data_IF_544075767887
#
_entry.id   IF_544075767887
#
_cell.length_a   1.000
_cell.length_b   1.000
_cell.length_c   1.000
_cell.angle_alpha   90.00
_cell.angle_beta   90.00
_cell.angle_gamma   90.00
#
_symmetry.space_group_name_H-M   'P 1'
#
loop_
_entity.id
_entity.type
_entity.pdbx_description
1 polymer ?
#
# COMPACT_ATOMS: atom_id res chain seq x y z
N UNK A 1 2.58 -3.32 2.87
CA UNK A 1 2.97 -2.87 1.02
C UNK A 1 4.07 -3.28 0.30
N UNK A 2 4.23 -2.85 -0.62
CA UNK A 2 4.97 -3.19 -1.18
C UNK A 2 5.28 -3.59 -2.74
N UNK A 3 5.82 -3.30 -3.73
CA UNK A 3 5.98 -3.66 -5.13
C UNK A 3 6.05 -2.27 -5.66
N UNK A 4 6.07 -0.84 -5.37
CA UNK A 4 5.70 0.28 -5.78
C UNK A 4 6.01 1.34 -4.81
N UNK A 5 6.44 2.42 -5.34
CA UNK A 5 6.62 3.74 -4.13
C UNK A 5 5.43 3.97 -3.64
N UNK A 6 4.14 3.66 -4.23
CA UNK A 6 2.62 4.25 -4.16
C UNK A 6 2.04 3.30 -2.92
N UNK A 7 2.59 2.22 -3.38
CA UNK A 7 1.99 1.36 -1.90
C UNK A 7 2.96 1.85 -0.65
N UNK A 8 4.27 2.21 -0.62
CA UNK A 8 5.11 2.05 0.47
C UNK A 8 5.24 3.64 1.12
N UNK A 9 5.27 4.32 0.32
CA UNK A 9 5.14 5.86 1.01
C UNK A 9 4.44 6.44 1.95
N UNK A 10 2.98 6.01 1.50
CA UNK A 10 1.94 6.60 2.07
C UNK A 10 2.19 6.01 3.83
N UNK A 11 3.15 4.83 4.11
CA UNK A 11 2.45 3.66 5.23
C UNK A 11 3.66 4.73 6.39
N UNK A 12 4.54 6.01 5.44
CA UNK A 12 5.36 6.64 6.52
C UNK A 12 4.42 7.26 7.66
N UNK A 13 3.72 8.74 7.07
CA UNK A 13 3.06 9.45 7.45
C UNK A 13 1.98 8.57 8.48
N UNK A 14 1.39 7.80 7.88
CA UNK A 14 0.02 7.18 8.77
C UNK A 14 0.79 6.21 10.26
N UNK A 15 2.34 5.43 10.06
CA UNK A 15 3.16 5.35 10.80
C UNK A 15 3.62 6.01 12.07
N UNK A 16 4.43 7.18 11.57
CA UNK A 16 4.33 7.99 12.02
C UNK A 16 2.87 9.13 13.12
N UNK A 17 2.09 8.88 12.37
CA UNK A 17 0.42 9.51 13.10
C UNK A 17 0.33 8.43 14.59
N UNK A 18 0.30 7.10 14.07
CA UNK A 18 0.38 6.07 15.04
C UNK A 18 1.60 6.05 16.13
N UNK A 19 2.59 6.32 16.28
CA UNK A 19 3.47 6.42 17.08
C UNK A 19 3.04 8.15 17.41
N UNK A 20 2.77 8.76 17.18
CA UNK A 20 2.25 10.30 18.00
C UNK A 20 1.50 10.08 18.56
N UNK A 21 0.14 9.11 18.67
CA UNK A 21 -0.82 8.79 19.32
C UNK A 21 -0.49 8.08 20.31
N UNK A 22 0.14 6.65 19.94
CA UNK A 22 0.54 5.89 21.07
C UNK A 22 2.42 5.60 20.81
N UNK A 23 3.03 6.27 21.46
CA UNK A 23 4.42 5.89 21.61
C UNK A 23 4.80 4.67 21.83
N UNK A 24 3.92 3.82 22.29
CA UNK A 24 4.01 2.36 23.06
C UNK A 24 4.16 1.26 21.53
N UNK A 25 3.33 1.74 20.69
CA UNK A 25 3.08 1.13 19.54
C UNK A 25 3.90 0.02 18.62
N UNK A 26 3.47 -0.87 18.52
CA UNK A 26 4.83 -1.69 17.95
C UNK A 26 4.37 -1.70 16.69
N UNK A 27 5.06 -1.20 15.32
CA UNK A 27 5.31 -1.19 14.41
C UNK A 27 6.11 -1.99 13.60
N UNK A 28 5.92 -2.86 12.66
CA UNK A 28 6.07 -3.95 11.95
C UNK A 28 5.57 -3.81 10.39
N UNK A 29 6.32 -3.56 9.54
CA UNK A 29 6.65 -3.41 7.89
C UNK A 29 6.92 -4.87 7.44
N UNK A 30 6.03 -5.44 6.43
CA UNK A 30 6.08 -6.65 5.75
C UNK A 30 6.26 -6.19 4.27
N UNK A 31 7.70 -6.27 3.81
CA UNK A 31 7.95 -6.16 2.31
C UNK A 31 7.72 -6.96 1.58
N UNK A 32 8.46 -6.77 0.05
CA UNK A 32 8.63 -7.81 -0.81
C UNK A 32 10.13 -8.58 -0.72
N UNK A 33 10.86 -9.48 -1.09
CA UNK A 33 11.98 -10.09 -0.61
C UNK A 33 12.32 -9.19 -2.14
N UNK A 34 13.92 -8.20 -2.18
CA UNK A 34 14.48 -8.02 -2.93
C UNK A 34 14.04 -6.89 -3.62
N UNK A 35 12.75 -6.26 -2.50
CA UNK A 35 12.82 -4.79 -2.88
C UNK A 35 13.89 -3.81 -2.38
N UNK A 36 13.79 -3.12 -3.69
CA UNK A 36 15.22 -1.97 -2.95
C UNK A 36 14.33 -0.85 -2.58
N UNK A 37 14.35 -0.40 -1.45
CA UNK A 37 13.61 0.24 -0.15
C UNK A 37 14.71 1.41 -0.63
N UNK A 38 14.56 2.51 -1.37
CA UNK A 38 15.12 3.60 -1.17
C UNK A 38 15.34 4.42 0.20
N UNK A 39 14.04 4.17 0.93
CA UNK A 39 13.89 4.92 1.64
C UNK A 39 13.99 4.12 3.28
N UNK A 40 15.35 3.25 3.03
CA UNK A 40 15.40 2.23 4.34
C UNK A 40 15.87 2.88 5.42
N UNK A 41 16.30 4.45 5.74
CA UNK A 41 16.91 5.63 7.07
C UNK A 41 15.15 5.52 7.50
N UNK A 42 14.16 6.52 6.83
CA UNK A 42 12.89 6.97 6.94
C UNK A 42 11.94 5.67 7.49
N UNK A 43 12.41 4.32 6.99
CA UNK A 43 11.78 3.21 7.66
C UNK A 43 11.98 2.24 9.14
N UNK A 44 13.41 2.62 8.89
CA UNK A 44 13.96 2.29 10.16
C UNK A 44 14.00 3.23 11.35
N UNK A 45 13.61 4.20 11.17
CA UNK A 45 13.23 5.62 12.34
C UNK A 45 11.59 5.28 12.72
N UNK A 46 10.82 4.62 11.97
CA UNK A 46 9.50 5.00 12.54
C UNK A 46 8.69 3.28 12.65
N UNK A 47 9.72 2.09 11.38
CA UNK A 47 9.01 0.53 12.47
C UNK A 47 10.26 0.24 13.35
N UNK A 48 9.58 -0.48 14.30
CA UNK A 48 10.29 -1.52 15.08
C UNK A 48 11.09 -2.13 14.93
N UNK A 49 10.59 -3.06 13.55
CA UNK A 49 10.86 -4.18 12.94
C UNK A 49 10.40 -4.42 11.50
N UNK A 50 11.33 -4.60 10.24
CA UNK A 50 11.17 -4.99 9.32
C UNK A 50 10.85 -6.41 8.74
N UNK A 51 10.03 -6.93 7.55
CA UNK A 51 10.18 -8.25 7.48
C UNK A 51 10.24 -8.42 6.15
N UNK A 52 10.58 -9.38 5.44
CA UNK A 52 10.54 -9.22 3.98
C UNK A 52 9.94 -10.60 3.70
N UNK A 53 9.00 -11.01 2.64
CA UNK A 53 8.31 -12.41 2.03
C UNK A 53 8.39 -12.65 0.40
N UNK A 54 8.14 -13.86 0.17
CA UNK A 54 8.12 -13.73 -1.60
C UNK A 54 6.25 -13.51 -1.38
N UNK A 55 6.67 -13.06 -3.30
CA UNK A 55 5.33 -12.86 -3.35
C UNK A 55 5.34 -12.43 -5.05
N UNK A 56 4.19 -13.33 -5.81
CA UNK A 56 4.09 -13.09 -7.14
C UNK A 56 2.65 -11.79 -7.64
N UNK A 57 3.38 -11.67 -8.87
CA UNK A 57 3.10 -10.49 -9.01
C UNK A 57 1.90 -11.12 -10.93
N UNK A 58 0.56 -11.16 -10.20
CA UNK A 58 -0.16 -11.49 -11.18
C UNK A 58 -0.21 -10.78 -12.25
N UNK A 59 0.28 -10.80 -13.67
CA UNK A 59 0.11 -9.86 -14.77
C UNK A 59 -1.63 -10.16 -15.58
N UNK A 60 -1.97 -8.57 -15.82
CA UNK A 60 -3.60 -8.78 -16.10
C UNK A 60 -3.42 -7.74 -17.71
N UNK A 61 -3.77 -8.57 -18.48
CA UNK A 61 -3.72 -6.70 -19.51
C UNK A 61 -5.06 -6.49 -19.16
N UNK A 62 -5.55 -4.82 -19.46
CA UNK A 62 -6.88 -4.09 -19.38
C UNK A 62 -6.94 -3.71 -20.69
N UNK A 63 -8.20 -4.38 -21.43
CA UNK A 63 -8.60 -3.92 -23.23
C UNK A 63 -8.45 -4.91 -23.69
N UNK A 64 -7.42 -6.00 -23.40
CA UNK A 64 -7.41 -7.16 -23.90
C UNK A 64 -8.45 -8.42 -24.12
N UNK A 65 -8.60 -8.73 -25.52
CA UNK A 65 -9.90 -10.38 -25.18
C UNK A 65 -9.17 -11.62 -24.52
N UNK A 66 -10.02 -12.24 -23.74
CA UNK A 66 -9.96 -13.17 -23.03
C UNK A 66 -8.87 -14.84 -23.93
N UNK A 67 -9.04 -14.57 -25.11
CA UNK A 67 -8.23 -15.16 -26.48
C UNK A 67 -7.16 -14.87 -26.13
N UNK A 68 -6.64 -13.54 -26.43
CA UNK A 68 -5.49 -12.85 -26.24
C UNK A 68 -4.51 -13.32 -24.91
N UNK A 69 -5.24 -13.80 -23.79
CA UNK A 69 -4.59 -14.09 -22.61
C UNK A 69 -3.98 -15.64 -22.47
N UNK A 70 -5.14 -16.56 -23.54
CA UNK A 70 -4.74 -18.12 -23.41
C UNK A 70 -3.37 -18.06 -24.05
N UNK A 71 -3.23 -17.25 -25.37
CA UNK A 71 -2.22 -17.48 -26.31
C UNK A 71 -0.98 -16.78 -25.59
N UNK A 72 -0.76 -16.24 -24.76
CA UNK A 72 0.30 -15.45 -24.24
C UNK A 72 0.86 -16.70 -23.00
N UNK A 73 1.93 -17.63 -23.82
CA UNK A 73 2.27 -18.82 -22.81
C UNK A 73 3.07 -18.12 -21.93
N UNK A 74 3.97 -16.86 -21.95
CA UNK A 74 5.02 -16.87 -21.20
C UNK A 74 4.82 -16.20 -20.07
N UNK A 75 3.18 -15.09 -20.40
CA UNK A 75 2.44 -14.59 -18.95
C UNK A 75 1.60 -15.96 -18.40
N UNK A 76 1.13 -16.89 -18.64
CA UNK A 76 0.77 -17.67 -18.56
C UNK A 76 1.47 -18.62 -17.55
N UNK A 77 2.79 -19.12 -17.88
CA UNK A 77 3.86 -19.36 -16.92
C UNK A 77 4.59 -18.78 -16.09
N UNK A 78 4.82 -17.03 -16.04
CA UNK A 78 4.51 -16.62 -15.68
C UNK A 78 4.19 -16.14 -14.07
N UNK A 79 2.79 -16.52 -14.37
CA UNK A 79 1.65 -16.31 -13.64
C UNK A 79 1.88 -17.73 -12.81
N UNK A 80 1.99 -18.56 -13.20
CA UNK A 80 2.10 -20.27 -12.87
C UNK A 80 3.03 -19.99 -11.89
N UNK A 81 4.14 -19.32 -12.13
CA UNK A 81 5.54 -19.38 -11.13
C UNK A 81 4.90 -18.16 -10.17
N UNK A 82 4.48 -17.59 -10.04
CA UNK A 82 3.66 -16.42 -9.69
C UNK A 82 3.12 -17.11 -8.11
N UNK A 83 2.14 -17.73 -8.55
CA UNK A 83 1.43 -18.91 -7.27
C UNK A 83 2.08 -19.29 -6.64
N UNK A 84 3.10 -20.38 -6.74
CA UNK A 84 4.01 -20.60 -5.93
C UNK A 84 4.82 -19.83 -5.37
N UNK A 85 5.12 -18.77 -5.37
CA UNK A 85 5.56 -17.99 -5.15
C UNK A 85 4.16 -17.29 -3.75
N UNK A 86 3.46 -17.01 -4.28
CA UNK A 86 2.20 -16.56 -2.79
C UNK A 86 2.06 -17.35 -2.35
N UNK A 87 1.89 -18.67 -2.08
CA UNK A 87 1.95 -19.97 -1.47
C UNK A 87 2.86 -19.95 -0.39
N UNK A 88 4.47 -20.09 -1.34
CA UNK A 88 5.67 -19.23 -0.11
C UNK A 88 5.50 -18.39 0.39
N UNK A 89 4.70 -17.26 0.17
CA UNK A 89 4.62 -16.17 0.76
C UNK A 89 3.62 -15.95 1.66
N UNK A 90 2.63 -16.66 1.37
CA UNK A 90 1.88 -16.96 2.89
C UNK A 90 2.11 -17.82 3.55
N UNK A 91 2.76 -18.77 3.75
CA UNK A 91 3.28 -19.82 4.67
C UNK A 91 4.34 -18.84 5.14
N UNK A 92 5.25 -18.03 4.85
CA UNK A 92 6.28 -17.20 5.58
C UNK A 92 5.66 -15.97 6.34
N UNK A 93 4.46 -15.55 5.82
CA UNK A 93 3.53 -14.36 6.74
C UNK A 93 2.71 -15.17 7.76
N UNK A 94 2.29 -16.28 7.89
CA UNK A 94 1.73 -17.03 8.91
C UNK A 94 2.82 -16.88 9.85
N UNK A 95 4.14 -17.91 9.36
CA UNK A 95 4.72 -17.72 10.75
C UNK A 95 5.73 -16.47 11.22
N UNK A 96 5.83 -15.26 10.56
CA UNK A 96 5.69 -13.70 10.89
C UNK A 96 4.47 -13.58 11.69
N UNK A 97 3.14 -13.77 11.21
CA UNK A 97 2.15 -13.35 12.29
C UNK A 97 1.96 -13.86 13.56
N UNK A 98 2.58 -15.48 13.18
CA UNK A 98 2.40 -16.16 14.50
C UNK A 98 3.34 -15.73 15.60
N UNK A 99 4.57 -15.03 15.15
CA UNK A 99 5.79 -14.60 16.04
C UNK A 99 5.29 -13.61 16.12
N UNK A 100 5.64 -12.51 15.66
CA UNK A 100 4.29 -11.16 16.12
C UNK A 100 3.11 -10.60 16.77
N UNK A 101 2.14 -11.35 16.12
CA UNK A 101 1.11 -11.79 17.12
C UNK A 101 0.08 -10.01 17.04
N UNK A 102 0.38 -9.43 15.54
CA UNK A 102 -0.45 -8.28 15.47
C UNK A 102 -1.72 -8.09 16.04
N UNK A 103 -1.80 -7.14 16.77
CA UNK A 103 -3.97 -7.12 16.81
C UNK A 103 -4.36 -6.66 15.52
N UNK A 104 -3.35 -5.68 14.41
CA UNK A 104 -4.22 -5.73 13.12
C UNK A 104 -3.35 -5.46 12.59
N UNK A 105 -3.53 -5.54 10.85
CA UNK A 105 -2.81 -5.74 9.79
C UNK A 105 -3.59 -4.24 8.77
N UNK A 106 -3.03 -3.27 8.47
CA UNK A 106 -2.77 -2.16 7.56
C UNK A 106 -2.41 -2.41 6.22
N UNK A 107 -3.33 -2.41 5.32
CA UNK A 107 -2.93 -2.60 3.81
C UNK A 107 -3.21 -1.74 2.61
N UNK A 108 -1.87 -1.33 2.57
CA UNK A 108 -2.22 -0.11 1.78
C UNK A 108 -2.20 -0.59 0.27
N UNK A 109 -2.49 -2.11 -0.32
CA UNK A 109 -2.45 -2.71 -1.47
C UNK A 109 -1.29 -3.40 -1.88
N UNK A 110 -0.92 -3.65 -3.62
CA UNK A 110 0.47 -4.36 -4.28
C UNK A 110 0.15 -6.07 -3.60
N UNK A 111 1.13 -6.41 -4.20
CA UNK A 111 0.72 -8.01 -4.78
C UNK A 111 1.05 -8.43 -3.30
N UNK A 112 2.00 -7.61 -2.52
CA UNK A 112 2.40 -8.78 -1.16
C UNK A 112 1.03 -8.99 -0.28
N UNK A 113 0.21 -8.09 -0.21
CA UNK A 113 -0.76 -8.28 0.59
C UNK A 113 -1.61 -9.60 0.43
N UNK A 114 -1.83 -10.13 -0.62
CA UNK A 114 -2.51 -10.95 -0.94
C UNK A 114 -1.88 -12.44 0.23
N UNK A 115 -0.39 -12.72 0.28
CA UNK A 115 -0.51 -13.77 0.94
C UNK A 115 -0.43 -13.23 2.65
N UNK A 116 -0.17 -12.01 2.57
CA UNK A 116 -0.48 -11.45 3.94
C UNK A 116 -1.91 -11.95 4.67
N UNK A 117 -2.50 -11.16 3.83
CA UNK A 117 -4.21 -11.50 3.78
C UNK A 117 -4.33 -12.66 4.21
N UNK A 118 -4.23 -13.54 3.28
CA UNK A 118 -4.18 -14.92 3.56
C UNK A 118 -3.74 -15.35 4.91
N UNK A 119 -2.69 -15.65 4.99
CA UNK A 119 -2.33 -15.79 6.27
C UNK A 119 -3.06 -14.89 7.60
N UNK A 120 -2.90 -13.43 7.53
CA UNK A 120 -4.43 -13.05 8.68
C UNK A 120 -5.45 -13.88 8.47
N UNK A 121 -6.43 -14.36 7.59
CA UNK A 121 -7.88 -14.77 7.82
C UNK A 121 -7.57 -15.79 8.88
N UNK A 122 -6.56 -16.91 8.29
CA UNK A 122 -6.03 -18.23 8.79
C UNK A 122 -6.04 -17.82 10.56
N UNK A 123 -5.58 -16.80 10.77
CA UNK A 123 -5.18 -16.76 12.19
C UNK A 123 -5.93 -15.44 12.83
N UNK A 124 -7.05 -15.31 12.18
CA UNK A 124 -8.34 -14.40 12.38
C UNK A 124 -7.63 -12.87 12.85
N UNK A 125 -6.88 -12.50 12.66
CA UNK A 125 -6.20 -10.64 12.46
C UNK A 125 -7.21 -10.04 11.80
N UNK A 126 -7.52 -9.16 12.64
CA UNK A 126 -8.46 -8.18 11.71
C UNK A 126 -7.95 -7.47 10.29
N UNK A 127 -7.68 -6.95 9.08
CA UNK A 127 -7.81 -6.47 8.06
C UNK A 127 -8.27 -4.47 7.89
N UNK A 128 -7.14 -3.92 7.87
CA UNK A 128 -7.83 -2.85 7.25
C UNK A 128 -7.46 -2.76 6.07
N UNK A 129 -8.19 -1.72 5.41
CA UNK A 129 -7.84 -2.12 3.85
C UNK A 129 -7.76 -0.29 3.54
N UNK A 130 -6.80 0.16 2.83
CA UNK A 130 -6.58 1.15 2.35
C UNK A 130 -6.10 1.54 0.52
N UNK A 131 -7.44 1.66 -0.19
CA UNK A 131 -7.73 2.44 -1.50
C UNK A 131 -7.17 4.29 -2.01
N UNK A 132 -6.10 4.10 -2.44
CA UNK A 132 -5.87 5.81 -2.90
C UNK A 132 -6.45 6.21 -4.26
N UNK A 133 -6.47 5.25 -5.02
CA UNK A 133 -7.18 5.55 -6.26
C UNK A 133 -8.77 5.50 -6.18
N UNK A 134 -9.34 6.10 -7.69
CA UNK A 134 -10.87 5.97 -7.30
C UNK A 134 -11.63 4.35 -7.74
N UNK A 135 -10.50 3.09 -8.39
CA UNK A 135 -11.10 1.98 -8.26
C UNK A 135 -10.25 0.99 -6.74
N UNK A 136 -10.88 0.14 -6.34
CA UNK A 136 -10.20 -0.79 -6.08
C UNK A 136 -9.04 -1.87 -6.34
N UNK A 137 -8.19 -1.86 -6.21
CA UNK A 137 -6.49 -2.47 -6.32
C UNK A 137 -6.74 -3.62 -6.38
N UNK A 138 -6.35 -4.78 -7.34
CA UNK A 138 -6.93 -6.22 -7.38
C UNK A 138 -6.76 -6.89 -5.99
N UNK A 139 -5.17 -6.61 -5.26
CA UNK A 139 -5.16 -7.30 -3.96
C UNK A 139 -6.31 -6.77 -3.09
N UNK A 140 -6.66 -5.19 -3.26
CA UNK A 140 -7.16 -5.15 -1.56
C UNK A 140 -8.68 -5.42 -2.32
N UNK A 141 -9.57 -5.74 -3.54
CA UNK A 141 -10.31 -6.57 -4.01
C UNK A 141 -10.52 -7.61 -3.45
N UNK A 142 -9.36 -8.81 -3.13
CA UNK A 142 -9.36 -9.97 -2.80
C UNK A 142 -9.30 -9.84 -1.62
N UNK A 143 -8.31 -9.10 -0.71
CA UNK A 143 -8.45 -9.48 0.36
C UNK A 143 -9.99 -8.86 1.22
N UNK A 144 -10.07 -7.55 0.45
CA UNK A 144 -11.13 -7.19 1.07
C UNK A 144 -12.52 -8.34 1.24
N UNK A 145 -12.71 -9.06 1.10
CA UNK A 145 -13.95 -9.94 1.02
C UNK A 145 -13.56 -10.02 2.39
N UNK A 146 -12.71 -10.06 3.08
CA UNK A 146 -12.67 -10.38 4.80
C UNK A 146 -12.01 -9.61 5.81
N UNK A 147 -11.69 -8.22 4.77
CA UNK A 147 -11.39 -7.40 5.77
C UNK A 147 -12.28 -6.72 6.63
N UNK A 148 -11.92 -6.27 7.48
CA UNK A 148 -12.93 -5.88 8.90
C UNK A 148 -12.94 -4.60 8.42
N UNK A 149 -12.34 -3.70 7.89
CA UNK A 149 -12.80 -2.13 7.58
C UNK A 149 -11.66 -1.39 6.19
N UNK A 150 -12.40 -0.67 5.13
CA UNK A 150 -11.81 -0.17 3.79
C UNK A 150 -11.74 1.06 4.36
N UNK A 151 -10.41 1.97 4.59
CA UNK A 151 -10.25 2.80 4.24
C UNK A 151 -9.94 3.54 2.52
N UNK A 152 -10.53 4.75 2.31
CA UNK A 152 -10.41 4.83 0.58
C UNK A 152 -9.95 6.71 0.70
N UNK A 153 -9.23 6.97 0.11
CA UNK A 153 -9.37 8.35 -0.60
C UNK A 153 -10.19 8.67 -1.54
N UNK A 154 -11.20 8.47 -2.10
CA UNK A 154 -12.02 8.66 -2.73
C UNK A 154 -13.45 8.51 -2.43
N UNK A 155 -14.91 9.02 -2.93
CA UNK A 155 -15.86 8.59 -1.83
C UNK A 155 -16.59 7.03 -2.10
N UNK A 156 -17.14 7.04 -1.34
CA UNK A 156 -17.13 5.64 -1.01
C UNK A 156 -17.88 5.00 -2.35
N UNK A 157 -18.82 5.55 -2.92
CA UNK A 157 -19.94 5.27 -4.33
C UNK A 157 -18.79 4.57 -4.83
N UNK A 158 -17.79 4.64 -5.28
CA UNK A 158 -16.99 4.62 -6.12
C UNK A 158 -16.11 2.88 -5.79
N UNK A 159 -15.93 2.46 -4.63
CA UNK A 159 -15.64 1.04 -4.46
C UNK A 159 -16.74 0.12 -4.53
N UNK A 160 -16.74 -1.24 -4.52
CA UNK A 160 -17.59 -2.26 -4.29
C UNK A 160 -17.41 -3.17 -2.86
N UNK A 161 -17.49 -2.20 -2.00
CA UNK A 161 -17.72 -2.60 -0.48
C UNK A 161 -18.70 -2.20 0.15
N UNK A 162 -18.86 -2.86 1.29
CA UNK A 162 -20.19 -2.84 2.05
C UNK A 162 -20.42 -1.30 2.18
N UNK A 163 -21.12 -0.75 2.21
CA UNK A 163 -21.51 0.83 3.01
C UNK A 163 -20.72 0.83 4.27
N UNK A 164 -21.70 -0.42 5.21
CA UNK A 164 -21.00 -0.49 6.98
C UNK A 164 -19.89 -0.55 7.01
N UNK A 165 -18.74 -0.86 6.24
CA UNK A 165 -17.81 -1.24 6.47
C UNK A 165 -16.38 -0.22 5.45
N UNK A 166 -16.84 0.97 5.12
CA UNK A 166 -16.30 1.78 4.35
C UNK A 166 -15.86 3.33 4.85
N UNK A 167 -15.18 3.87 4.67
CA UNK A 167 -14.67 4.78 5.39
C UNK A 167 -14.10 6.04 4.20
N UNK A 168 -14.22 7.01 4.22
CA UNK A 168 -13.73 8.52 3.65
C UNK A 168 -12.40 8.50 4.39
N UNK A 169 -11.34 8.48 4.17
CA UNK A 169 -10.52 9.08 5.03
C UNK A 169 -9.60 10.13 4.16
N UNK A 170 -9.15 10.05 2.69
CA UNK A 170 -8.56 10.81 2.38
C UNK A 170 -7.40 9.70 2.39
N UNK A 171 -6.16 10.47 1.44
CA UNK A 171 -4.85 10.03 1.00
C UNK A 171 -3.78 10.23 2.23
N UNK A 172 -3.37 9.32 2.63
CA UNK A 172 -2.44 9.24 4.01
C UNK A 172 -0.81 10.08 3.04
N UNK A 173 -0.71 11.88 3.28
CA UNK A 173 0.39 12.70 3.16
C UNK A 173 0.89 12.90 4.11
N UNK A 174 2.49 12.94 3.84
CA UNK A 174 3.42 13.50 5.19
C UNK A 174 2.58 15.33 5.58
N UNK A 175 2.81 15.11 6.78
CA UNK A 175 2.89 16.37 7.68
C UNK A 175 3.17 17.95 7.18
N UNK A 176 4.25 17.37 6.71
CA UNK A 176 5.11 18.74 6.19
C UNK A 176 4.60 19.19 4.24
N UNK A 177 3.58 18.59 4.14
CA UNK A 177 2.88 18.73 2.95
C UNK A 177 1.98 19.67 2.92
N UNK A 178 1.74 20.98 3.12
CA UNK A 178 0.74 21.96 3.79
C UNK A 178 0.75 22.96 2.30
N UNK A 179 -0.73 23.43 2.19
CA UNK A 179 -1.01 24.41 1.53
C UNK A 179 -0.11 25.72 1.60
N UNK A 180 0.47 26.59 1.29
CA UNK A 180 1.64 27.64 1.08
C UNK A 180 0.86 28.69 0.97
N UNK A 181 0.54 29.99 2.06
CA UNK A 181 -0.12 30.94 1.23
C UNK A 181 0.76 31.79 0.27
N UNK A 182 -0.07 32.90 -0.28
CA UNK A 182 0.36 33.46 -1.54
C UNK A 182 2.20 34.36 -1.34
N UNK A 183 2.44 34.99 -0.19
CA UNK A 183 3.41 35.60 0.27
C UNK A 183 4.51 34.02 0.12
N UNK A 184 4.29 33.59 0.76
CA UNK A 184 5.12 32.16 0.98
C UNK A 184 5.48 31.94 -0.40
N UNK A 185 4.23 31.30 -1.24
CA UNK A 185 4.86 30.42 -2.33
C UNK A 185 5.46 31.51 -3.22
N UNK A 186 5.09 33.13 -3.55
CA UNK A 186 6.02 34.09 -4.05
C UNK A 186 7.70 33.70 -3.55
N UNK A 187 8.07 33.50 -2.06
CA UNK A 187 9.21 33.48 -1.43
C UNK A 187 9.64 32.47 -1.98
N UNK A 188 9.17 31.05 -1.87
CA UNK A 188 9.75 30.08 -2.37
C UNK A 188 9.88 29.85 -3.74
N UNK A 189 8.75 30.29 -4.93
CA UNK A 189 9.45 30.37 -6.03
C UNK A 189 10.69 31.37 -6.76
N UNK A 190 11.17 32.34 -5.70
CA UNK A 190 12.00 33.31 -5.75
C UNK A 190 13.34 32.42 -5.52
N UNK A 191 13.39 31.57 -4.41
CA UNK A 191 14.69 30.28 -3.87
C UNK A 191 15.17 29.65 -5.14
N UNK A 192 13.98 29.08 -5.55
CA UNK A 192 14.35 28.45 -6.98
C UNK A 192 14.51 28.63 -8.06
N UNK A 193 14.32 30.32 -8.42
CA UNK A 193 14.83 30.83 -9.25
C UNK A 193 13.68 30.58 -10.02
N UNK A 194 12.53 31.15 -9.99
CA UNK A 194 11.30 31.42 -10.26
C UNK A 194 10.50 32.69 -10.62
N UNK A 195 10.09 33.09 -11.51
CA UNK A 195 9.33 34.66 -10.83
C UNK A 195 8.41 34.42 -10.02
N UNK A 196 8.07 35.12 -8.95
CA UNK A 196 6.81 34.99 -7.61
C UNK A 196 5.72 35.24 -8.56
N UNK A 197 4.87 35.45 -9.31
CA UNK A 197 3.83 35.96 -9.97
C UNK A 197 3.85 34.86 -11.11
N UNK A 198 4.46 34.20 -11.57
CA UNK A 198 4.60 33.69 -12.36
C UNK A 198 3.65 32.19 -12.21
N UNK A 199 3.00 31.50 -13.25
CA UNK A 199 2.69 30.27 -12.57
C UNK A 199 3.24 28.98 -12.76
N UNK A 200 3.14 28.05 -11.95
CA UNK A 200 4.40 27.26 -11.82
C UNK A 200 3.24 25.91 -12.06
N UNK A 201 4.05 24.96 -13.16
CA UNK A 201 3.51 23.76 -13.68
C UNK A 201 4.26 22.66 -13.34
N UNK A 202 4.04 22.07 -11.66
CA UNK A 202 5.06 20.75 -11.98
C UNK A 202 4.55 19.22 -12.37
N UNK A 203 5.77 18.62 -13.06
CA UNK A 203 5.14 17.59 -13.37
C UNK A 203 5.50 16.61 -12.87
N UNK A 204 5.30 15.52 -12.32
CA UNK A 204 6.25 14.36 -11.71
C UNK A 204 5.86 13.08 -12.02
#
# INVERSE_FOLDING_TARGET
GGGSGGHITPLLPLARALKSKDPTCQLIYIGLRGEKIAVAQSFQSVFNKTARINSGKFRRYHGESWLSHLLDVKTLVLNFLDMFKVIAGSFQAYRLLGKYKPAVIFSKGGFVVVPVGMAARLRRIPIVTHDSDAAAGLANRIVGRWASLHATGMPPRYYPYAKDTIIQTGIPVDEHIKPVNTGLQAQLKRQIGLPPDGLMLLVT
#
